data_IF_824870334421
#
_entry.id   IF_824870334421
#
_cell.length_a   1.000
_cell.length_b   1.000
_cell.length_c   1.000
_cell.angle_alpha   90.00
_cell.angle_beta   90.00
_cell.angle_gamma   90.00
#
_symmetry.space_group_name_H-M   'P 1'
#
loop_
_entity.id
_entity.type
_entity.pdbx_description
1 polymer ?
#
# COMPACT_ATOMS: atom_id res chain seq x y z
N UNK A 1 -10.98 -11.45 -13.10
CA UNK A 1 -10.68 -10.71 -11.84
C UNK A 1 -9.84 -9.40 -12.11
N UNK A 2 -9.67 -8.41 -11.76
CA UNK A 2 -8.83 -7.66 -11.92
C UNK A 2 -7.48 -7.52 -11.19
N UNK A 3 -6.88 -8.05 -11.46
CA UNK A 3 -5.43 -8.36 -10.73
C UNK A 3 -4.69 -7.33 -10.25
N UNK A 4 -4.69 -6.33 -11.37
CA UNK A 4 -3.84 -4.87 -11.40
C UNK A 4 -4.54 -4.19 -9.53
N UNK A 5 -6.06 -4.48 -9.47
CA UNK A 5 -6.25 -4.07 -8.08
C UNK A 5 -6.51 -4.92 -6.92
N UNK A 6 -5.94 -6.57 -7.23
CA UNK A 6 -5.72 -7.26 -6.69
C UNK A 6 -4.67 -7.04 -5.77
N UNK A 7 -3.63 -6.82 -6.58
CA UNK A 7 -2.09 -6.42 -6.27
C UNK A 7 -1.96 -4.96 -5.51
N UNK A 8 -2.69 -4.28 -5.48
CA UNK A 8 -2.49 -3.00 -4.89
C UNK A 8 -3.12 -3.14 -3.46
N UNK A 9 -4.21 -4.22 -3.59
CA UNK A 9 -4.70 -4.59 -1.77
C UNK A 9 -3.60 -5.35 -1.26
N UNK A 10 -3.31 -6.23 -2.26
CA UNK A 10 -2.25 -6.89 -1.60
C UNK A 10 -0.83 -6.52 -1.06
N UNK A 11 -0.55 -5.65 -1.53
CA UNK A 11 0.88 -4.39 -1.30
C UNK A 11 0.23 -3.72 0.42
N UNK A 12 -0.65 -3.47 0.25
CA UNK A 12 -1.12 -2.74 1.60
C UNK A 12 -1.64 -3.67 2.76
N UNK A 13 -1.70 -5.02 2.46
CA UNK A 13 -1.50 -5.75 3.55
C UNK A 13 0.02 -6.68 3.77
N UNK A 14 0.85 -5.98 2.65
CA UNK A 14 2.26 -6.46 2.92
C UNK A 14 3.09 -5.48 3.71
N UNK A 15 2.26 -4.43 3.76
CA UNK A 15 3.19 -3.21 4.62
C UNK A 15 2.39 -2.86 5.94
N UNK A 16 1.59 -4.12 6.32
CA UNK A 16 1.06 -4.06 7.56
C UNK A 16 2.19 -4.04 8.56
N UNK A 17 2.81 -5.39 8.74
CA UNK A 17 3.95 -5.58 9.74
C UNK A 17 4.94 -4.25 9.93
N UNK A 18 5.17 -3.20 9.28
CA UNK A 18 5.87 -2.05 8.70
C UNK A 18 6.50 -1.42 7.31
N UNK A 19 7.51 -0.49 7.55
CA UNK A 19 7.97 0.06 6.32
C UNK A 19 9.09 -1.16 5.58
N UNK A 20 8.75 -1.01 4.47
CA UNK A 20 9.59 -1.82 3.25
C UNK A 20 9.81 -0.73 2.20
N UNK A 21 11.30 -1.44 1.29
CA UNK A 21 11.76 -1.03 0.38
C UNK A 21 10.69 -1.72 -0.99
N UNK A 22 10.95 -0.87 -2.24
CA UNK A 22 11.00 -1.26 -2.99
C UNK A 22 10.87 -3.14 -3.76
N UNK A 23 11.94 -3.23 -3.71
CA UNK A 23 12.40 -4.74 -3.82
C UNK A 23 11.93 -5.16 -2.75
N UNK A 24 11.95 -5.25 -1.39
CA UNK A 24 11.54 -5.96 -0.50
C UNK A 24 9.48 -6.28 -1.28
N UNK A 25 8.78 -5.40 -1.19
CA UNK A 25 7.77 -5.16 -2.12
C UNK A 25 7.43 -6.06 -3.58
N UNK A 26 8.39 -6.34 -4.01
CA UNK A 26 8.37 -7.04 -5.23
C UNK A 26 8.71 -8.39 -5.13
N UNK A 27 9.41 -8.77 -4.59
CA UNK A 27 9.77 -9.91 -3.45
C UNK A 27 8.45 -10.39 -3.26
N UNK A 28 7.65 -9.85 -2.33
CA UNK A 28 6.85 -10.16 -1.76
C UNK A 28 5.60 -10.80 -2.53
N UNK A 29 5.39 -9.83 -3.87
CA UNK A 29 4.31 -9.83 -4.44
C UNK A 29 4.48 -10.67 -5.42
N UNK A 30 5.47 -11.43 -5.75
CA UNK A 30 6.17 -12.07 -7.03
C UNK A 30 6.30 -11.01 -8.32
N UNK A 31 6.42 -10.01 -8.48
CA UNK A 31 6.15 -9.22 -9.82
C UNK A 31 7.33 -8.40 -9.64
N UNK A 32 7.17 -7.76 -10.59
CA UNK A 32 8.51 -7.16 -11.37
C UNK A 32 8.22 -5.49 -10.73
N UNK A 33 9.74 -4.78 -10.36
CA UNK A 33 10.05 -3.72 -9.15
C UNK A 33 8.81 -2.59 -10.18
N UNK A 34 9.10 -2.67 -11.60
CA UNK A 34 8.14 -1.26 -12.22
C UNK A 34 6.89 -1.34 -12.10
N UNK A 35 6.16 -2.93 -11.95
CA UNK A 35 4.42 -3.40 -11.49
C UNK A 35 4.43 -2.17 -10.24
N UNK A 36 5.46 -2.64 -9.00
CA UNK A 36 5.08 -2.40 -7.69
C UNK A 36 5.08 -0.85 -7.65
N UNK A 37 6.29 -0.11 -8.41
CA UNK A 37 6.72 1.07 -8.56
C UNK A 37 5.14 1.72 -8.81
N UNK A 38 4.72 1.58 -10.01
CA UNK A 38 3.34 1.89 -10.33
C UNK A 38 2.23 2.16 -9.29
N UNK A 39 2.26 0.38 -8.60
CA UNK A 39 1.15 0.53 -7.57
C UNK A 39 1.45 1.36 -6.70
N UNK A 40 2.88 1.22 -6.07
CA UNK A 40 2.54 2.10 -4.68
C UNK A 40 2.82 3.84 -5.23
N UNK A 41 2.85 4.36 -6.67
CA UNK A 41 2.77 5.42 -6.79
C UNK A 41 1.31 6.09 -6.79
N UNK A 42 0.39 5.41 -7.50
CA UNK A 42 -1.25 5.07 -7.19
C UNK A 42 -1.31 5.73 -5.57
N UNK A 43 -1.02 4.62 -4.44
CA UNK A 43 -1.58 4.15 -4.08
C UNK A 43 -1.10 5.82 -3.01
N UNK A 44 -0.24 6.10 -2.90
CA UNK A 44 0.89 7.25 -2.91
C UNK A 44 0.05 8.30 -3.08
N UNK A 45 -0.27 8.50 -4.45
CA UNK A 45 -1.53 9.79 -4.96
C UNK A 45 -2.67 9.45 -4.02
N UNK A 46 -3.00 9.12 -3.45
CA UNK A 46 -4.12 8.61 -2.61
C UNK A 46 -4.30 8.84 -1.47
N UNK A 47 -3.03 9.01 -0.63
CA UNK A 47 -2.23 8.73 0.68
C UNK A 47 -2.48 7.70 1.20
N UNK A 48 -2.82 6.36 0.41
CA UNK A 48 -2.99 5.25 0.91
C UNK A 48 -1.45 4.28 1.76
N UNK A 49 -0.31 4.93 1.32
CA UNK A 49 1.06 4.55 1.26
C UNK A 49 1.71 6.38 1.57
N UNK A 50 2.68 5.97 2.21
CA UNK A 50 3.62 6.89 2.01
C UNK A 50 4.81 6.32 2.04
N UNK A 51 6.52 7.10 1.81
CA UNK A 51 7.83 7.03 1.56
C UNK A 51 8.58 7.82 2.64
N UNK A 52 9.44 7.17 3.10
CA UNK A 52 10.54 8.65 4.08
C UNK A 52 11.69 8.82 3.15
N UNK A 53 12.64 9.29 3.63
CA UNK A 53 13.84 9.59 2.64
C UNK A 53 14.40 8.72 2.04
N UNK A 54 14.69 7.55 2.87
CA UNK A 54 15.41 6.08 2.17
C UNK A 54 14.17 5.23 1.25
N UNK A 55 13.33 5.86 0.82
CA UNK A 55 12.51 5.40 0.18
C UNK A 55 12.00 4.39 0.78
N UNK A 56 11.54 3.65 2.00
CA UNK A 56 10.91 3.21 2.71
C UNK A 56 9.40 3.43 2.84
N UNK A 57 8.42 2.86 2.07
CA UNK A 57 6.94 2.64 1.79
C UNK A 57 6.43 2.21 3.40
N UNK A 58 5.28 2.64 3.85
CA UNK A 58 4.63 2.55 4.77
C UNK A 58 3.02 3.04 4.75
N UNK A 59 2.19 2.49 5.47
CA UNK A 59 0.87 2.44 5.23
C UNK A 59 0.43 3.73 5.68
N UNK A 60 -0.08 5.20 4.95
CA UNK A 60 -0.56 5.98 4.82
C UNK A 60 -1.90 7.00 5.93
N UNK A 61 -2.02 7.66 5.94
CA UNK A 61 -3.36 8.46 7.02
C UNK A 61 -4.50 7.73 6.16
N UNK A 62 -4.67 7.91 5.16
CA UNK A 62 -5.85 7.80 4.31
C UNK A 62 -6.56 6.00 5.09
N UNK A 63 -6.18 5.48 5.76
CA UNK A 63 -6.54 3.93 6.10
C UNK A 63 -6.99 4.27 7.67
N UNK A 64 -6.65 5.39 8.58
CA UNK A 64 -7.62 5.12 9.41
C UNK A 64 -8.54 6.41 9.32
N UNK A 65 -8.65 7.71 8.31
CA UNK A 65 -9.95 8.05 8.13
C UNK A 65 -10.92 7.09 7.46
N UNK A 66 -10.64 6.58 7.20
CA UNK A 66 -11.35 4.69 6.39
C UNK A 66 -12.08 4.17 7.56
N UNK A 67 -11.02 3.63 8.19
CA UNK A 67 -11.32 3.13 9.87
C UNK A 67 -12.17 3.46 10.01
N UNK A 68 -12.21 4.92 10.27
CA UNK A 68 -13.21 5.88 11.18
C UNK A 68 -14.54 5.62 10.74
N UNK A 69 -14.51 6.06 9.60
CA UNK A 69 -16.41 6.52 8.55
C UNK A 69 -16.17 4.36 8.45
N UNK A 70 -15.79 3.50 8.91
CA UNK A 70 -16.44 1.96 8.97
C UNK A 70 -16.80 2.14 10.20
N UNK A 71 -16.03 2.41 11.09
CA UNK A 71 -16.37 2.18 12.80
C UNK A 71 -17.93 2.44 12.61
N UNK A 72 -17.99 3.96 12.89
CA UNK A 72 -19.07 4.42 12.79
C UNK A 72 -20.47 4.44 12.07
N UNK A 73 -20.14 3.35 10.96
CA UNK A 73 -21.12 2.87 10.10
C UNK A 73 -21.95 1.40 10.79
N UNK A 74 -21.26 0.96 11.77
CA UNK A 74 -21.32 0.12 12.32
C UNK A 74 -22.26 0.32 13.89
N UNK A 75 -22.39 1.41 14.25
CA UNK A 75 -22.83 2.09 15.35
C UNK A 75 -24.66 2.52 14.40
#
# INVERSE_FOLDING_TARGET
MNQTVTRALDLLVALQDGARTLDECAERLGVHKSTVLRLLQTLEAQRFVTHDAQHRYRLGSRLFDLAGAALAQRD
#
